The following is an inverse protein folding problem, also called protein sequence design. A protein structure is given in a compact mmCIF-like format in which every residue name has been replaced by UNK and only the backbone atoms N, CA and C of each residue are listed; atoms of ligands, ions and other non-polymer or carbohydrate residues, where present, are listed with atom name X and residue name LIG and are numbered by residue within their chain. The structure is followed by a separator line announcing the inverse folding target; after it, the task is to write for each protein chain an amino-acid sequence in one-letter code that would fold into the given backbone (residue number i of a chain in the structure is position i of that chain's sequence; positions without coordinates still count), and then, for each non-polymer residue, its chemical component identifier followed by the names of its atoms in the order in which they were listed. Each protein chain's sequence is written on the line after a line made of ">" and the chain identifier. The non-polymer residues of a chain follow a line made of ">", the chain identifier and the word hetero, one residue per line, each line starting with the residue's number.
data_IF_871073205383
#
_entry.id   IF_871073205383
#
_cell.length_a   1.000
_cell.length_b   1.000
_cell.length_c   1.000
_cell.angle_alpha   90.00
_cell.angle_beta   90.00
_cell.angle_gamma   90.00
#
_symmetry.space_group_name_H-M   'P 1'
#
loop_
_entity.id
_entity.type
_entity.pdbx_description
1 polymer ?
#
# COMPACT_ATOMS: atom_id res chain seq x y z
N UNK A 1 12.13 -26.32 -9.89
CA UNK A 1 11.53 -26.38 -10.91
C UNK A 1 10.06 -25.94 -11.15
N UNK A 2 10.43 -24.78 -11.74
CA UNK A 2 9.00 -23.79 -12.43
C UNK A 2 8.61 -24.73 -13.43
N UNK A 3 7.24 -25.25 -13.66
CA UNK A 3 6.65 -26.43 -14.64
C UNK A 3 6.12 -24.89 -15.67
N UNK A 4 6.64 -25.12 -16.88
CA UNK A 4 6.95 -24.25 -17.66
C UNK A 4 5.06 -24.59 -18.52
N UNK A 5 3.71 -24.13 -18.02
CA UNK A 5 2.86 -24.26 -18.10
C UNK A 5 2.38 -23.74 -20.02
N UNK A 6 3.12 -22.96 -20.01
CA UNK A 6 3.25 -22.33 -21.71
C UNK A 6 3.38 -22.93 -22.73
N UNK A 7 4.25 -24.40 -22.38
CA UNK A 7 4.72 -25.31 -23.63
C UNK A 7 3.33 -25.54 -23.96
N UNK A 8 2.56 -26.10 -24.05
CA UNK A 8 0.95 -26.02 -24.86
C UNK A 8 0.16 -25.22 -25.63
N UNK A 9 0.44 -23.39 -25.06
CA UNK A 9 0.11 -22.19 -26.20
C UNK A 9 0.89 -21.78 -25.98
N UNK A 10 1.85 -21.73 -27.28
CA UNK A 10 3.00 -20.71 -27.35
C UNK A 10 2.61 -19.60 -28.02
N UNK A 11 1.50 -19.86 -28.52
CA UNK A 11 0.82 -18.31 -29.31
C UNK A 11 0.16 -17.08 -28.02
N UNK A 12 -0.31 -18.52 -27.09
CA UNK A 12 -1.34 -17.25 -25.59
C UNK A 12 0.12 -16.58 -25.06
N UNK A 13 1.57 -17.10 -25.11
CA UNK A 13 2.77 -16.47 -24.64
C UNK A 13 3.25 -15.47 -25.12
N UNK A 14 2.81 -15.45 -26.44
CA UNK A 14 3.55 -14.99 -27.60
C UNK A 14 2.24 -13.75 -27.63
N UNK A 15 1.33 -13.68 -27.90
CA UNK A 15 0.11 -12.43 -27.51
C UNK A 15 0.29 -11.99 -26.27
N UNK A 16 0.87 -12.19 -25.13
CA UNK A 16 0.79 -11.72 -23.53
C UNK A 16 2.28 -11.03 -23.83
N UNK A 17 3.55 -11.39 -24.67
CA UNK A 17 4.65 -11.30 -24.83
C UNK A 17 4.67 -9.62 -25.21
N UNK A 18 3.79 -9.40 -26.62
CA UNK A 18 3.39 -8.48 -27.01
C UNK A 18 3.03 -6.95 -26.66
N UNK A 19 2.05 -7.58 -25.29
CA UNK A 19 1.55 -6.43 -24.59
C UNK A 19 2.81 -5.84 -23.88
N UNK A 20 3.87 -5.09 -24.50
CA UNK A 20 4.50 -4.12 -24.28
C UNK A 20 4.27 -3.08 -23.19
N UNK A 21 3.59 -3.25 -21.95
CA UNK A 21 2.95 -1.43 -21.39
C UNK A 21 4.80 -0.96 -21.25
N UNK A 22 4.76 0.13 -22.39
CA UNK A 22 5.22 1.22 -22.16
C UNK A 22 5.47 1.93 -20.82
N UNK A 23 6.04 1.64 -20.27
CA UNK A 23 5.96 2.46 -18.59
C UNK A 23 7.04 3.47 -18.65
N UNK A 24 6.05 4.72 -19.22
CA UNK A 24 7.04 5.67 -19.31
C UNK A 24 7.97 6.81 -18.05
N UNK A 25 9.32 6.33 -18.80
CA UNK A 25 10.07 6.50 -18.10
C UNK A 25 10.53 7.61 -17.61
N UNK A 26 9.71 8.77 -17.73
CA UNK A 26 9.37 9.56 -16.87
C UNK A 26 9.28 9.55 -15.34
N UNK A 27 7.72 8.54 -15.48
CA UNK A 27 7.48 8.67 -13.90
C UNK A 27 8.83 7.33 -13.28
N UNK A 28 9.60 6.70 -13.77
CA UNK A 28 10.89 5.94 -12.98
C UNK A 28 11.98 7.21 -12.89
N UNK A 29 12.26 8.26 -13.33
CA UNK A 29 13.30 9.80 -12.69
C UNK A 29 12.64 10.19 -11.92
N UNK A 30 10.93 10.37 -11.41
CA UNK A 30 10.86 10.95 -10.81
C UNK A 30 11.42 10.26 -9.34
N UNK A 31 12.02 10.93 -8.06
CA UNK A 31 12.74 10.31 -6.98
C UNK A 31 11.50 10.48 -6.26
N UNK A 32 10.55 9.40 -5.75
CA UNK A 32 9.15 9.59 -5.11
C UNK A 32 9.65 10.12 -3.58
N UNK A 33 9.00 11.40 -3.34
CA UNK A 33 9.39 11.50 -1.81
C UNK A 33 8.52 10.62 -0.61
N UNK A 34 9.67 10.51 0.12
CA UNK A 34 8.76 9.95 1.62
C UNK A 34 7.33 9.65 1.62
N UNK A 35 6.47 10.89 1.26
CA UNK A 35 5.72 10.82 1.58
C UNK A 35 4.83 10.49 0.45
N UNK A 36 5.13 10.65 -1.20
CA UNK A 36 4.72 9.42 -2.28
C UNK A 36 4.79 8.43 -1.60
N UNK A 37 5.83 8.19 -1.84
CA UNK A 37 5.68 6.68 -1.30
C UNK A 37 4.85 5.89 0.03
N UNK A 38 4.93 6.57 1.13
CA UNK A 38 3.31 6.40 1.97
C UNK A 38 2.37 6.42 1.07
N UNK A 39 1.76 7.00 0.63
CA UNK A 39 0.76 7.78 -0.46
C UNK A 39 0.64 6.18 -1.18
N UNK A 40 1.72 5.89 -1.93
CA UNK A 40 1.62 4.99 -3.11
C UNK A 40 1.41 3.74 -2.03
N UNK A 41 1.84 3.27 -1.31
CA UNK A 41 2.13 2.11 -0.19
C UNK A 41 0.02 2.39 0.55
N UNK A 42 -0.49 3.49 0.34
CA UNK A 42 -1.76 3.04 0.75
C UNK A 42 -2.79 3.13 -0.40
N UNK A 43 -1.83 3.59 -1.36
CA UNK A 43 -2.58 3.48 -2.68
C UNK A 43 -2.90 1.62 -3.24
N UNK A 44 -1.75 1.23 -3.09
CA UNK A 44 -1.76 -0.53 -3.67
C UNK A 44 -2.63 -1.41 -2.86
N UNK A 45 -3.35 -1.51 -3.88
CA UNK A 45 -4.49 -2.87 -3.74
C UNK A 45 -4.23 -3.94 -3.28
N UNK A 46 -2.35 -4.15 -3.16
CA UNK A 46 -2.02 -6.03 -3.01
C UNK A 46 -1.63 -5.99 -1.62
N UNK A 47 -1.07 -4.41 -1.02
CA UNK A 47 -0.83 -4.37 0.15
C UNK A 47 -1.61 -3.83 1.07
N UNK A 48 -2.28 -4.34 2.03
CA UNK A 48 -3.51 -3.94 2.84
C UNK A 48 -2.42 -3.21 4.10
N UNK A 49 -2.34 -2.42 4.28
CA UNK A 49 -0.95 -1.65 5.54
C UNK A 49 -1.56 -1.87 6.31
N UNK A 50 -2.76 -2.31 6.69
CA UNK A 50 -3.71 -2.47 8.13
C UNK A 50 -3.93 -3.86 8.46
N UNK A 51 -4.09 -5.00 7.44
CA UNK A 51 -3.46 -6.52 7.85
C UNK A 51 -2.92 -6.97 9.24
N UNK A 52 -1.61 -6.51 9.37
CA UNK A 52 -1.12 -6.93 10.14
C UNK A 52 -1.69 -6.00 12.08
N UNK A 53 -2.50 -5.17 11.84
CA UNK A 53 -2.90 -4.78 12.86
C UNK A 53 -3.64 -4.89 12.98
N UNK A 54 -5.01 -5.63 12.14
CA UNK A 54 -6.06 -6.61 12.14
C UNK A 54 -5.87 -8.07 13.17
N UNK A 55 -4.81 -8.74 12.64
CA UNK A 55 -4.64 -9.77 13.05
C UNK A 55 -3.91 -10.49 14.51
N UNK A 56 -2.96 -9.41 15.08
CA UNK A 56 -2.26 -9.38 16.37
C UNK A 56 -2.89 -8.80 17.23
N UNK A 57 -3.43 -9.55 18.80
CA UNK A 57 -3.73 -9.10 19.97
C UNK A 57 -3.03 -7.64 20.49
N UNK A 58 -2.11 -6.95 19.56
CA UNK A 58 -1.79 -5.48 20.01
C UNK A 58 -2.94 -4.37 19.40
N UNK A 59 -3.42 -4.76 18.36
CA UNK A 59 -4.41 -4.63 17.38
C UNK A 59 -5.75 -4.03 18.06
N UNK A 60 -6.18 -5.11 18.99
CA UNK A 60 -7.29 -4.93 19.92
C UNK A 60 -6.72 -3.91 20.96
N UNK A 61 -5.57 -3.63 21.66
CA UNK A 61 -5.29 -2.64 22.47
C UNK A 61 -5.22 -1.69 21.84
N UNK A 62 -4.51 -1.31 20.82
CA UNK A 62 -4.46 0.17 20.06
C UNK A 62 -5.40 0.67 19.60
N UNK A 63 -6.66 -0.11 19.13
CA UNK A 63 -7.99 0.31 18.96
C UNK A 63 -8.99 0.96 20.11
N UNK A 64 -8.57 0.43 21.41
CA UNK A 64 -9.06 1.23 22.66
C UNK A 64 -8.21 2.56 22.87
N UNK A 65 -7.35 2.79 22.64
CA UNK A 65 -6.05 3.71 23.21
C UNK A 65 -6.11 4.88 22.32
N UNK A 66 -6.29 4.51 21.08
CA UNK A 66 -5.82 5.34 20.11
C UNK A 66 -7.28 6.20 20.64
N UNK A 67 -8.59 6.21 20.42
CA UNK A 67 -9.25 7.05 20.47
C UNK A 67 -9.12 8.17 21.52
N UNK A 68 -8.74 7.57 22.77
CA UNK A 68 -8.22 8.28 24.32
C UNK A 68 -7.36 9.08 23.68
N UNK A 69 -6.11 9.51 22.87
CA UNK A 69 -5.34 9.53 23.35
C UNK A 69 -5.53 10.79 21.74
N UNK A 70 -6.24 10.94 20.57
CA UNK A 70 -6.77 11.78 20.00
C UNK A 70 -7.99 12.31 20.65
N UNK A 71 -8.63 11.88 21.70
CA UNK A 71 -9.54 12.86 22.41
C UNK A 71 -8.76 13.81 23.27
N UNK A 72 -7.80 13.39 24.07
CA UNK A 72 -6.80 14.20 24.61
C UNK A 72 -6.32 15.06 24.03
N UNK A 73 -5.88 14.90 22.74
CA UNK A 73 -4.83 15.53 21.80
C UNK A 73 -6.07 16.86 21.34
N UNK A 74 -6.95 16.66 20.81
CA UNK A 74 -8.02 17.45 20.55
C UNK A 74 -8.48 18.59 21.56
N UNK A 75 -8.80 18.20 22.82
CA UNK A 75 -8.89 19.08 23.94
C UNK A 75 -8.32 19.92 24.12
N UNK A 76 -6.80 19.62 23.92
CA UNK A 76 -5.73 20.42 24.19
C UNK A 76 -5.19 21.46 22.84
N UNK A 77 -5.51 21.23 21.97
CA UNK A 77 -5.28 21.65 20.72
C UNK A 77 -6.51 22.74 20.92
N UNK A 78 -7.84 22.57 21.44
CA UNK A 78 -9.09 23.44 21.28
C UNK A 78 -8.86 24.31 22.60
N UNK A 79 -8.26 24.28 23.53
CA UNK A 79 -7.72 24.95 24.76
C UNK A 79 -6.36 25.98 24.04
N UNK A 80 -5.90 25.45 23.54
CA UNK A 80 -4.64 26.47 22.78
C UNK A 80 -5.36 27.39 21.91
N UNK A 81 -6.10 26.94 20.91
CA UNK A 81 -6.67 27.91 19.60
C UNK A 81 -7.49 28.87 20.69
N UNK A 82 -8.20 28.70 21.24
CA UNK A 82 -9.61 29.51 22.75
C UNK A 82 -8.69 30.44 22.90
#
# INVERSE_FOLDING_TARGET
>A
MLKDEFQKEQWLKDNLDQDKVEIPKQLMTYKKSRWQRFLQYLASPTKDPLEPICTSSVGYTSLKIVPIVVAVFITILQILLQ
#
